data_IF_799189705034
#
_entry.id   IF_799189705034
#
_cell.length_a   1.000
_cell.length_b   1.000
_cell.length_c   1.000
_cell.angle_alpha   90.00
_cell.angle_beta   90.00
_cell.angle_gamma   90.00
#
_symmetry.space_group_name_H-M   'P 1'
#
loop_
_entity.id
_entity.type
_entity.pdbx_description
1 polymer ?
#
# COMPACT_ATOMS: atom_id res chain seq x y z
N UNK A 1 -17.71 -2.25 -8.39
CA UNK A 1 -15.71 -2.44 -8.73
C UNK A 1 -15.60 -3.25 -7.48
N UNK A 2 -14.84 -3.73 -7.50
CA UNK A 2 -14.35 -4.51 -5.99
C UNK A 2 -13.44 -3.21 -5.37
N UNK A 3 -13.21 -4.25 -4.09
CA UNK A 3 -12.01 -3.06 -3.39
C UNK A 3 -11.52 -3.76 -3.49
N UNK A 4 -9.70 -3.07 -2.61
CA UNK A 4 -8.77 -3.56 -2.68
C UNK A 4 -9.00 -5.14 -1.35
N UNK A 5 -9.90 -4.62 -0.40
CA UNK A 5 -9.84 -5.72 0.39
C UNK A 5 -10.60 -6.92 0.04
N UNK A 6 -11.58 -7.09 -1.33
CA UNK A 6 -12.22 -7.86 -1.48
C UNK A 6 -10.77 -8.91 -2.72
N UNK A 7 -10.10 -8.19 -3.09
CA UNK A 7 -9.03 -9.31 -3.93
C UNK A 7 -7.68 -9.37 -3.08
N UNK A 8 -7.69 -8.99 -2.05
CA UNK A 8 -6.11 -9.38 -1.47
C UNK A 8 -6.99 -10.39 -0.20
N UNK A 9 -5.84 -11.68 0.00
CA UNK A 9 -6.32 -11.94 1.28
C UNK A 9 -6.16 -11.72 2.56
N UNK A 10 -4.47 -10.72 2.16
CA UNK A 10 -4.02 -10.25 3.67
C UNK A 10 -3.54 -8.56 2.59
N UNK A 11 -3.54 -7.90 4.01
CA UNK A 11 -2.99 -6.59 3.72
C UNK A 11 -2.07 -6.34 5.33
N UNK A 12 -0.79 -6.09 4.67
CA UNK A 12 -0.29 -5.35 6.06
C UNK A 12 0.65 -3.99 5.92
N UNK A 13 0.95 -3.28 7.11
CA UNK A 13 1.50 -2.35 7.41
C UNK A 13 2.96 -2.29 8.25
N UNK A 14 4.11 -1.91 7.94
CA UNK A 14 4.84 -1.81 9.11
C UNK A 14 6.03 -0.75 8.91
N UNK A 15 6.18 -0.54 10.16
CA UNK A 15 7.86 0.22 10.06
C UNK A 15 8.92 -0.16 8.73
N UNK A 16 9.37 0.04 8.20
CA UNK A 16 10.83 0.43 7.65
C UNK A 16 11.88 1.44 8.46
N UNK A 17 11.99 0.96 9.15
CA UNK A 17 13.05 2.45 9.98
C UNK A 17 12.68 3.28 10.20
N UNK A 18 13.13 4.28 10.91
CA UNK A 18 12.20 5.31 11.66
C UNK A 18 11.09 6.41 10.92
N UNK A 19 11.81 6.81 9.75
CA UNK A 19 10.97 7.41 8.31
C UNK A 19 10.79 6.81 7.58
N UNK A 20 10.19 5.26 7.53
CA UNK A 20 9.73 4.74 6.57
C UNK A 20 8.58 3.87 7.16
N UNK A 21 8.01 4.01 5.87
CA UNK A 21 6.51 2.85 6.09
C UNK A 21 6.76 1.79 4.68
N UNK A 22 6.38 0.68 4.97
CA UNK A 22 5.91 -0.27 4.01
C UNK A 22 4.54 -1.01 4.20
N UNK A 23 4.19 -1.40 3.25
CA UNK A 23 2.59 -1.77 3.24
C UNK A 23 2.89 -3.17 1.74
N UNK A 24 2.21 -4.01 2.15
CA UNK A 24 2.10 -5.47 1.30
C UNK A 24 0.87 -5.73 0.75
N UNK A 25 0.66 -5.51 0.16
CA UNK A 25 -0.75 -6.05 -0.58
C UNK A 25 -0.62 -7.29 -1.21
N UNK A 26 -0.80 -8.42 -0.39
CA UNK A 26 -1.28 -10.00 -0.69
C UNK A 26 -2.31 -10.06 -1.58
N UNK A 27 -2.72 -10.54 -2.70
CA UNK A 27 -3.49 -10.70 -3.25
C UNK A 27 -4.26 -12.05 -3.29
N UNK A 28 -5.45 -12.40 -3.76
CA UNK A 28 -5.99 -13.75 -3.29
C UNK A 28 -5.36 -15.21 -4.01
N UNK A 29 -4.59 -14.41 -5.23
CA UNK A 29 -3.84 -15.26 -5.90
C UNK A 29 -3.17 -14.94 -7.48
N UNK A 30 -2.51 -15.70 -8.51
CA UNK A 30 -2.06 -15.24 -9.23
C UNK A 30 -3.13 -14.78 -10.49
N UNK A 31 -4.21 -14.60 -10.15
CA UNK A 31 -5.11 -14.26 -11.58
C UNK A 31 -5.92 -13.01 -10.64
N UNK A 32 -5.75 -13.14 -9.30
CA UNK A 32 -6.06 -11.60 -8.99
C UNK A 32 -4.85 -10.40 -9.10
N UNK A 33 -3.95 -11.19 -8.96
CA UNK A 33 -2.31 -10.30 -8.70
C UNK A 33 -2.47 -9.92 -10.37
N UNK A 34 -2.45 -10.93 -10.93
CA UNK A 34 -2.44 -10.44 -12.57
C UNK A 34 -3.45 -9.08 -13.16
N UNK A 35 -4.51 -9.42 -12.69
CA UNK A 35 -5.90 -8.32 -12.75
C UNK A 35 -4.89 -7.64 -12.20
N UNK A 36 -5.05 -7.03 -11.06
CA UNK A 36 -4.92 -5.79 -9.91
C UNK A 36 -3.71 -5.37 -9.81
N UNK A 37 -2.53 -6.11 -10.07
CA UNK A 37 -1.12 -5.12 -9.62
C UNK A 37 -0.42 -4.15 -10.00
N UNK A 38 -1.15 -3.75 -11.54
CA UNK A 38 -0.89 -2.34 -11.96
C UNK A 38 -1.89 -1.23 -12.05
N UNK A 39 -3.11 -1.60 -11.24
CA UNK A 39 -4.45 -1.16 -11.32
C UNK A 39 -3.58 0.59 -11.07
N UNK A 40 -4.10 1.50 -11.37
CA UNK A 40 -3.82 3.31 -11.47
C UNK A 40 -4.12 3.13 -9.89
N UNK A 41 -5.24 2.50 -9.11
CA UNK A 41 -5.81 3.22 -7.65
C UNK A 41 -4.47 3.22 -6.76
N UNK A 42 -3.59 2.01 -7.02
CA UNK A 42 -2.69 1.72 -6.32
C UNK A 42 -1.23 1.68 -6.52
N UNK A 43 -1.28 2.82 -7.85
CA UNK A 43 0.01 3.35 -8.70
C UNK A 43 0.73 4.22 -6.54
N UNK A 44 2.03 5.07 -7.56
CA UNK A 44 2.82 5.32 -6.83
C UNK A 44 1.91 6.98 -6.52
N UNK A 45 1.57 7.19 -7.92
CA UNK A 45 0.61 8.79 -7.43
C UNK A 45 -0.23 8.77 -6.62
N UNK A 46 -0.94 7.89 -6.95
CA UNK A 46 -2.18 8.00 -6.14
C UNK A 46 -1.99 7.76 -4.72
N UNK A 47 -0.83 7.01 -4.49
CA UNK A 47 -0.37 6.53 -3.04
C UNK A 47 0.12 7.45 -2.31
N UNK A 48 0.94 8.42 -3.18
CA UNK A 48 1.41 9.65 -2.71
C UNK A 48 0.19 10.68 -2.40
N UNK A 49 -0.80 10.86 -3.09
CA UNK A 49 -1.66 11.41 -2.63
C UNK A 49 -2.45 11.25 -1.59
N UNK A 50 -2.54 9.76 -1.42
CA UNK A 50 -3.39 9.01 -0.21
C UNK A 50 -2.80 9.65 1.03
N UNK A 51 -1.39 8.82 1.29
CA UNK A 51 -0.28 9.62 2.22
C UNK A 51 0.04 10.86 2.68
N UNK A 52 -0.02 11.83 1.73
CA UNK A 52 0.27 13.27 1.60
C UNK A 52 1.34 12.91 1.07
N UNK A 53 2.82 12.60 0.70
CA UNK A 53 3.50 12.52 0.64
C UNK A 53 4.29 12.83 -0.73
N UNK A 54 5.16 13.27 -1.32
CA UNK A 54 5.58 13.66 -2.77
C UNK A 54 6.03 11.54 -3.53
N UNK A 55 5.37 11.67 -5.02
CA UNK A 55 5.26 10.45 -5.41
C UNK A 55 6.22 10.31 -5.90
N UNK A 56 7.83 10.72 -6.05
CA UNK A 56 9.02 10.63 -6.11
C UNK A 56 9.73 9.64 -5.02
N UNK A 57 9.22 9.84 -3.93
CA UNK A 57 9.61 9.02 -2.72
C UNK A 57 8.42 7.87 -2.41
N UNK A 58 7.53 7.37 -3.38
CA UNK A 58 7.13 6.43 -3.43
C UNK A 58 7.57 5.11 -3.73
N UNK A 59 7.84 3.73 -3.52
CA UNK A 59 8.38 2.85 -4.17
C UNK A 59 7.76 1.71 -3.77
N UNK A 60 7.73 0.90 -5.16
CA UNK A 60 6.86 0.17 -5.77
C UNK A 60 7.61 -0.74 -6.05
N UNK A 61 7.60 -2.08 -5.68
CA UNK A 61 8.07 -3.48 -6.05
C UNK A 61 6.72 -4.57 -6.17
N UNK A 62 7.14 -5.18 -7.32
CA UNK A 62 6.28 -6.49 -7.80
C UNK A 62 6.61 -7.47 -7.39
N UNK A 63 5.99 -8.37 -6.61
CA UNK A 63 7.03 -9.59 -6.18
C UNK A 63 5.79 -10.72 -6.40
N UNK A 64 5.84 -10.93 -7.66
CA UNK A 64 4.84 -11.84 -8.41
C UNK A 64 4.79 -13.35 -7.97
N UNK A 65 5.86 -13.90 -7.50
CA UNK A 65 6.29 -15.02 -6.64
C UNK A 65 5.67 -15.07 -5.61
N UNK A 66 5.18 -13.89 -5.25
CA UNK A 66 3.59 -14.02 -3.79
C UNK A 66 2.63 -13.59 -3.94
N UNK A 67 2.44 -12.96 -5.14
CA UNK A 67 0.75 -12.68 -6.04
C UNK A 67 1.31 -10.99 -4.76
N UNK A 68 2.09 -10.51 -4.69
CA UNK A 68 2.02 -9.20 -3.98
C UNK A 68 2.99 -8.22 -4.66
N UNK A 69 2.23 -6.88 -4.20
CA UNK A 69 3.04 -5.52 -4.55
C UNK A 69 3.10 -4.93 -3.00
N UNK A 70 4.63 -5.02 -2.48
CA UNK A 70 5.11 -3.93 -1.37
C UNK A 70 5.35 -2.58 -1.63
N UNK A 71 4.97 -1.28 -1.05
CA UNK A 71 4.82 0.09 -1.24
C UNK A 71 5.38 0.57 -0.13
N UNK A 72 6.53 1.14 -0.30
CA UNK A 72 7.22 2.16 0.59
C UNK A 72 6.86 3.45 0.69
N UNK A 73 6.68 4.50 1.64
CA UNK A 73 6.73 5.51 1.44
C UNK A 73 7.26 6.12 2.48
N UNK A 74 7.53 7.73 2.80
CA UNK A 74 8.24 8.29 4.10
C UNK A 74 7.28 8.46 4.57
N UNK A 75 7.33 8.93 5.85
CA UNK A 75 6.36 9.22 7.11
C UNK A 75 6.29 10.45 7.08
N UNK A 76 5.23 10.83 7.77
CA UNK A 76 5.41 12.68 7.30
C UNK A 76 6.11 13.36 8.63
N UNK A 77 6.50 12.44 9.92
CA UNK A 77 6.81 12.74 11.48
C UNK A 77 7.30 11.29 11.51
N UNK A 78 8.42 11.76 12.31
CA UNK A 78 9.35 10.44 12.71
C UNK A 78 8.82 9.47 13.93
N UNK A 79 8.95 8.13 13.89
CA UNK A 79 8.27 7.26 14.34
C UNK A 79 8.41 7.63 16.08
N UNK A 80 6.96 7.34 16.62
CA UNK A 80 7.17 7.82 18.18
C UNK A 80 7.07 8.98 18.60
N UNK A 81 6.95 9.92 17.66
CA UNK A 81 6.30 11.16 17.86
C UNK A 81 5.24 11.81 18.34
N UNK A 82 5.08 12.71 19.20
CA UNK A 82 4.12 12.83 19.88
C UNK A 82 2.54 13.35 19.11
N UNK A 83 3.00 13.53 17.86
CA UNK A 83 1.51 13.15 16.75
C UNK A 83 1.31 11.98 16.15
N UNK A 84 2.44 11.13 16.89
CA UNK A 84 2.06 9.71 16.23
C UNK A 84 1.72 8.87 17.20
N UNK A 85 0.31 8.58 16.47
CA UNK A 85 -0.87 7.31 17.29
C UNK A 85 -0.46 5.74 16.58
N UNK A 86 0.46 5.43 15.65
CA UNK A 86 0.21 4.48 15.03
C UNK A 86 1.88 4.23 15.26
N UNK A 87 2.45 4.09 16.42
CA UNK A 87 3.98 4.16 16.23
C UNK A 87 4.41 3.00 15.43
N UNK A 88 4.15 1.91 15.45
CA UNK A 88 4.44 0.19 14.18
C UNK A 88 3.92 0.68 12.93
N UNK A 89 3.65 1.70 12.36
CA UNK A 89 2.85 1.65 11.05
C UNK A 89 1.62 0.74 10.74
N UNK A 90 1.38 0.08 11.93
CA UNK A 90 0.41 -1.06 12.19
C UNK A 90 -0.77 -0.59 11.07
N UNK A 91 -1.81 0.25 11.15
CA UNK A 91 -3.02 0.75 10.46
C UNK A 91 -2.72 1.32 9.39
N UNK A 92 -1.31 1.98 8.88
CA UNK A 92 -1.32 2.40 7.94
C UNK A 92 -1.69 1.84 6.64
N UNK A 93 -2.12 0.70 6.68
CA UNK A 93 -2.57 0.16 5.26
C UNK A 93 -4.21 0.18 5.48
N UNK A 94 -5.14 0.85 6.80
CA UNK A 94 -6.20 1.27 6.51
C UNK A 94 -7.01 1.85 5.25
N UNK A 95 -6.66 2.67 5.36
CA UNK A 95 -6.91 4.03 3.75
C UNK A 95 -6.84 3.27 2.74
N UNK A 96 -5.96 2.08 2.59
CA UNK A 96 -6.31 1.43 1.13
C UNK A 96 -7.45 0.32 0.99
N UNK A 97 -7.80 0.23 2.32
CA UNK A 97 -8.91 -1.05 1.99
C UNK A 97 -10.05 -1.09 0.74
N UNK A 98 -10.97 0.39 1.19
CA UNK A 98 -11.82 0.56 0.47
C UNK A 98 -11.37 1.19 -0.90
N UNK A 99 -9.97 1.56 -1.48
CA UNK A 99 -9.85 1.42 -2.76
C UNK A 99 -10.94 1.04 -3.68
N UNK A 100 -11.59 1.49 -4.62
CA UNK A 100 -12.22 0.60 -5.28
C UNK A 100 -11.29 0.21 -6.92
N UNK A 101 -11.16 -0.65 -7.31
CA UNK A 101 -9.98 -0.78 -8.28
C UNK A 101 -10.60 -0.47 -9.62
N UNK A 102 -10.05 0.00 -10.59
CA UNK A 102 -10.04 0.30 -12.13
C UNK A 102 -9.86 -0.69 -12.92
N UNK A 103 -10.50 -1.41 -12.98
CA UNK A 103 -10.42 -2.69 -14.17
C UNK A 103 -10.03 -1.99 -15.15
N UNK A 104 -8.72 -2.80 -15.99
CA UNK A 104 -8.31 -2.82 -17.52
C UNK A 104 -9.49 -3.33 -18.09
N UNK A 105 -10.47 -2.47 -18.88
CA UNK A 105 -10.98 -2.83 -19.98
C UNK A 105 -10.24 -2.90 -21.03
#
# INVERSE_FOLDING_TARGET
>A
MPRLKDVCRYVRSKNAGPFWVTVDLFFDGADSYAEFHADPVISADNIAAIYGVDKAHVKRFEVKSLNMVKISYPRTSPQGGVVERDMHSGQQFVPLLELQLRRNQ
#
